data_IF_013150022772
#
_entry.id   IF_013150022772
#
_cell.length_a   1.000
_cell.length_b   1.000
_cell.length_c   1.000
_cell.angle_alpha   90.00
_cell.angle_beta   90.00
_cell.angle_gamma   90.00
#
_symmetry.space_group_name_H-M   'P 1'
#
loop_
_entity.id
_entity.type
_entity.pdbx_description
1 polymer ?
#
# COMPACT_ATOMS: atom_id res chain seq x y z
N UNK A 1 14.85 -26.49 -0.07
CA UNK A 1 14.09 -25.08 0.37
C UNK A 1 12.82 -24.45 -0.78
N UNK A 2 12.05 -24.16 -0.32
CA UNK A 2 11.26 -23.74 -0.85
C UNK A 2 11.41 -22.40 -1.63
N UNK A 3 11.60 -21.75 -2.83
CA UNK A 3 11.59 -20.70 -3.26
C UNK A 3 11.33 -19.37 -2.63
N UNK A 4 12.06 -18.23 -2.94
CA UNK A 4 11.27 -16.96 -2.22
C UNK A 4 10.49 -16.40 -2.54
N UNK A 5 10.25 -17.02 -3.85
CA UNK A 5 8.66 -16.60 -4.78
C UNK A 5 7.62 -17.32 -3.47
N UNK A 6 7.44 -18.62 -3.55
CA UNK A 6 6.89 -19.48 -2.48
C UNK A 6 6.52 -19.00 -1.19
N UNK A 7 7.65 -19.11 -0.28
CA UNK A 7 7.23 -18.05 0.81
C UNK A 7 6.53 -16.86 0.64
N UNK A 8 6.77 -15.97 -0.39
CA UNK A 8 5.67 -15.08 -0.58
C UNK A 8 4.64 -15.31 -0.50
N UNK A 9 4.34 -16.30 -1.66
CA UNK A 9 2.95 -16.61 -1.72
C UNK A 9 2.28 -17.35 -0.58
N UNK A 10 2.69 -18.48 -0.09
CA UNK A 10 2.37 -18.49 1.34
C UNK A 10 1.79 -17.43 2.39
N UNK A 11 2.90 -16.73 2.52
CA UNK A 11 2.57 -15.26 3.00
C UNK A 11 1.15 -14.62 2.79
N UNK A 12 0.69 -14.49 1.28
CA UNK A 12 -0.37 -13.78 0.56
C UNK A 12 -1.71 -14.89 1.00
N UNK A 13 -1.50 -16.46 0.61
CA UNK A 13 -2.55 -17.19 0.96
C UNK A 13 -3.05 -17.55 2.74
N UNK A 14 -1.82 -17.23 3.28
CA UNK A 14 -2.36 -16.97 4.36
C UNK A 14 -2.94 -15.82 5.34
N UNK A 15 -3.09 -14.78 4.43
CA UNK A 15 -3.45 -13.25 4.66
C UNK A 15 -4.85 -13.29 4.26
N UNK A 16 -5.79 -13.43 3.61
CA UNK A 16 -6.83 -13.91 2.76
C UNK A 16 -7.64 -14.59 3.71
N UNK A 17 -7.30 -14.76 4.83
CA UNK A 17 -7.90 -15.53 5.87
C UNK A 17 -8.78 -14.10 7.02
N UNK A 18 -10.02 -14.66 7.41
CA UNK A 18 -10.66 -13.53 7.92
C UNK A 18 -10.17 -12.57 9.01
N UNK A 19 -9.79 -11.21 8.60
CA UNK A 19 -9.11 -9.90 8.83
C UNK A 19 -9.78 -9.43 10.30
N UNK A 20 -10.96 -10.35 10.37
CA UNK A 20 -11.99 -9.74 12.02
C UNK A 20 -11.49 -10.46 13.16
N UNK A 21 -10.45 -11.60 13.21
CA UNK A 21 -10.01 -12.66 14.64
C UNK A 21 -9.74 -11.76 15.30
N UNK A 22 -9.44 -11.92 17.11
CA UNK A 22 -9.02 -11.37 17.73
C UNK A 22 -7.38 -11.65 17.68
N UNK A 23 -6.82 -10.57 17.57
CA UNK A 23 -5.12 -10.82 17.31
C UNK A 23 -4.71 -10.89 16.56
N UNK A 24 -4.94 -10.69 15.24
CA UNK A 24 -4.92 -10.51 13.60
C UNK A 24 -4.17 -9.66 13.11
N UNK A 25 -4.28 -8.20 14.21
CA UNK A 25 -3.84 -7.50 13.80
C UNK A 25 -1.88 -7.06 13.79
N UNK A 26 -2.12 -8.09 15.26
CA UNK A 26 -0.50 -8.53 15.28
C UNK A 26 0.03 -9.55 14.42
N UNK A 27 -1.03 -10.26 13.90
CA UNK A 27 -0.42 -11.65 13.24
C UNK A 27 -0.48 -10.96 11.42
N UNK A 28 -0.96 -9.90 11.07
CA UNK A 28 -0.96 -9.19 10.12
C UNK A 28 0.38 -8.26 10.26
N UNK A 29 0.51 -7.88 11.14
CA UNK A 29 1.97 -6.47 11.31
C UNK A 29 3.01 -7.98 11.25
N UNK A 30 3.31 -9.25 11.98
CA UNK A 30 4.43 -10.20 11.50
C UNK A 30 4.70 -10.70 10.02
N UNK A 31 3.82 -10.88 9.29
CA UNK A 31 3.36 -11.06 7.95
C UNK A 31 3.83 -10.23 6.98
N UNK A 32 3.64 -8.96 7.42
CA UNK A 32 3.99 -7.75 7.07
C UNK A 32 5.47 -7.67 7.00
N UNK A 33 6.36 -7.61 8.10
CA UNK A 33 7.42 -7.87 8.16
C UNK A 33 7.99 -8.54 7.52
N UNK A 34 7.48 -9.80 7.53
CA UNK A 34 8.44 -10.70 7.07
C UNK A 34 8.13 -10.60 5.30
N UNK A 35 7.27 -10.36 4.76
CA UNK A 35 7.42 -10.04 3.15
C UNK A 35 8.22 -8.84 2.95
N UNK A 36 8.39 -7.38 3.84
CA UNK A 36 9.22 -6.38 3.86
C UNK A 36 10.86 -7.31 3.32
N UNK A 37 11.18 -7.92 4.39
CA UNK A 37 12.33 -9.10 4.37
C UNK A 37 12.71 -9.47 3.59
N UNK A 38 11.77 -9.94 2.56
CA UNK A 38 11.85 -10.91 1.31
C UNK A 38 12.64 -10.47 0.54
N UNK A 39 14.17 -10.66 -0.10
CA UNK A 39 15.00 -10.18 -0.72
C UNK A 39 13.77 -10.41 -2.44
N UNK A 40 13.51 -10.16 -2.38
CA UNK A 40 12.63 -9.62 -3.99
C UNK A 40 12.79 -7.92 -4.41
N UNK A 41 13.15 -7.99 -5.66
CA UNK A 41 12.35 -6.64 -6.47
C UNK A 41 10.71 -6.23 -6.28
N UNK A 42 10.67 -5.02 -6.23
CA UNK A 42 9.00 -4.32 -6.44
C UNK A 42 8.04 -5.45 -7.33
N UNK A 43 8.95 -5.76 -8.69
CA UNK A 43 8.13 -6.09 -9.82
C UNK A 43 7.76 -7.85 -9.53
N UNK A 44 8.14 -8.51 -8.17
CA UNK A 44 8.02 -9.73 -8.39
C UNK A 44 7.39 -9.32 -6.93
N UNK A 45 7.76 -8.82 -5.91
CA UNK A 45 7.63 -8.99 -4.88
C UNK A 45 5.78 -8.47 -4.49
N UNK A 46 5.04 -7.18 -5.58
CA UNK A 46 4.38 -6.67 -6.04
C UNK A 46 3.49 -7.06 -6.83
N UNK A 47 2.16 -7.49 -6.63
CA UNK A 47 1.16 -8.55 -7.71
C UNK A 47 0.35 -7.71 -8.10
N UNK A 48 -0.41 -6.82 -6.67
CA UNK A 48 -1.69 -5.78 -7.59
C UNK A 48 -1.82 -4.70 -7.13
N UNK A 49 -0.63 -3.53 -6.51
CA UNK A 49 -0.05 -2.38 -6.53
C UNK A 49 0.63 -1.99 -7.37
N UNK A 50 0.71 -1.13 -8.50
CA UNK A 50 1.42 -0.98 -9.31
C UNK A 50 2.67 -0.32 -8.60
N UNK A 51 3.69 -0.94 -7.63
CA UNK A 51 5.30 -0.10 -6.88
C UNK A 51 5.39 0.66 -7.77
N UNK A 52 6.22 -0.07 -9.11
CA UNK A 52 7.56 0.67 -9.52
C UNK A 52 6.70 2.17 -10.10
N UNK A 53 5.56 2.27 -10.87
CA UNK A 53 4.57 3.73 -10.95
C UNK A 53 4.69 4.48 -9.60
N UNK A 54 3.96 3.52 -8.95
CA UNK A 54 3.73 4.66 -7.52
C UNK A 54 5.34 5.27 -6.90
N UNK A 55 6.59 4.27 -6.69
CA UNK A 55 7.09 5.08 -6.33
C UNK A 55 8.04 6.10 -7.28
N UNK A 56 8.28 5.73 -8.67
CA UNK A 56 8.99 6.73 -9.82
C UNK A 56 8.25 8.54 -9.88
N UNK A 57 6.94 7.95 -10.10
CA UNK A 57 5.89 9.03 -9.81
C UNK A 57 5.68 10.16 -8.85
N UNK A 58 6.38 9.50 -7.51
CA UNK A 58 6.11 10.38 -6.21
C UNK A 58 7.60 10.32 -5.66
N UNK A 59 8.72 10.27 -5.87
CA UNK A 59 10.01 10.64 -5.68
C UNK A 59 10.64 11.19 -6.54
N UNK A 60 10.24 12.11 -6.90
CA UNK A 60 10.95 13.37 -7.89
C UNK A 60 11.66 14.40 -7.13
N UNK A 61 12.32 14.40 -6.10
CA UNK A 61 13.36 15.05 -5.13
C UNK A 61 14.65 15.09 -5.89
N UNK A 62 15.50 16.63 -6.19
CA UNK A 62 16.50 16.67 -6.82
C UNK A 62 17.68 16.35 -5.78
N UNK A 63 17.80 15.71 -3.77
CA UNK A 63 18.76 15.45 -3.57
C UNK A 63 17.83 14.21 -2.33
N UNK A 64 18.77 14.08 -1.71
CA UNK A 64 18.41 12.96 -0.61
C UNK A 64 17.10 13.63 0.21
N UNK A 65 17.22 14.59 0.61
CA UNK A 65 16.81 15.36 1.62
C UNK A 65 15.38 15.61 0.71
N UNK A 66 15.03 15.88 -0.16
CA UNK A 66 13.90 16.05 -1.07
C UNK A 66 12.71 15.22 -0.87
N UNK A 67 13.58 13.69 -1.55
CA UNK A 67 13.60 12.67 -2.10
C UNK A 67 12.78 11.56 -0.78
N UNK A 68 13.30 11.74 0.72
CA UNK A 68 12.74 11.39 1.82
C UNK A 68 11.64 11.93 2.03
N UNK A 69 11.87 13.56 2.05
CA UNK A 69 10.54 13.94 1.98
C UNK A 69 9.04 13.94 1.32
N UNK A 70 9.63 13.43 0.17
CA UNK A 70 8.37 12.82 -0.86
C UNK A 70 7.75 11.43 -0.41
N UNK A 71 8.93 10.27 -0.55
CA UNK A 71 8.37 9.37 0.33
C UNK A 71 7.32 9.06 1.44
N UNK A 72 8.26 10.29 2.21
CA UNK A 72 7.10 10.42 3.43
C UNK A 72 5.71 10.99 3.54
N UNK A 73 5.50 11.12 2.33
CA UNK A 73 4.67 11.94 1.98
C UNK A 73 3.35 10.58 1.22
N UNK A 74 4.34 9.76 0.62
CA UNK A 74 4.02 8.73 0.07
C UNK A 74 2.95 7.52 1.74
N UNK A 75 4.17 7.62 2.45
CA UNK A 75 4.05 6.96 3.48
C UNK A 75 2.62 7.05 4.27
N UNK A 76 2.34 8.44 4.18
CA UNK A 76 1.08 8.97 5.09
C UNK A 76 -0.06 8.55 4.50
N UNK A 77 -0.12 8.74 2.88
CA UNK A 77 -0.77 8.11 1.77
C UNK A 77 -1.02 7.08 1.95
N UNK A 78 -0.56 5.79 2.03
CA UNK A 78 -0.69 4.51 1.81
C UNK A 78 -0.92 4.37 3.36
N UNK A 79 -0.86 5.14 4.86
CA UNK A 79 -1.36 4.73 5.61
C UNK A 79 -3.01 4.96 5.56
N UNK A 80 -3.68 6.32 5.14
CA UNK A 80 -5.11 6.09 5.03
C UNK A 80 -5.67 5.11 3.51
N UNK A 81 -4.66 4.94 2.66
CA UNK A 81 -5.23 3.52 1.87
C UNK A 81 -5.06 2.12 2.53
N UNK A 82 -3.84 2.19 3.74
CA UNK A 82 -4.55 0.83 4.71
C UNK A 82 -6.09 1.03 5.51
N UNK A 83 -6.60 2.37 5.60
CA UNK A 83 -7.74 2.35 6.39
C UNK A 83 -8.91 2.58 5.52
N UNK A 84 -8.79 2.74 4.68
CA UNK A 84 -9.78 2.22 3.57
C UNK A 84 -10.16 0.80 3.10
N UNK A 85 -8.89 0.20 2.98
CA UNK A 85 -8.82 -1.49 3.21
C UNK A 85 -8.80 -2.31 4.45
N UNK A 86 -8.27 -1.65 5.20
CA UNK A 86 -9.13 -2.14 6.76
C UNK A 86 -10.41 -1.87 7.27
N UNK A 87 -11.23 -0.76 6.61
CA UNK A 87 -12.62 -0.57 6.96
C UNK A 87 -13.29 -1.19 5.93
N UNK A 88 -12.77 -1.64 5.21
CA UNK A 88 -13.52 -2.63 4.52
C UNK A 88 -13.65 -4.31 3.84
N UNK A 89 -12.70 -4.20 4.93
CA UNK A 89 -12.69 -5.68 6.01
C UNK A 89 -12.94 -5.81 6.82
N UNK A 90 -13.40 -4.80 7.76
CA UNK A 90 -14.30 -5.05 8.76
C UNK A 90 -15.56 -5.86 8.86
N UNK A 91 -16.05 -6.34 9.55
CA UNK A 91 -17.01 -6.98 9.35
C UNK A 91 -18.49 -5.67 10.40
N UNK A 92 -17.81 -4.85 10.96
CA UNK A 92 -18.55 -3.88 11.45
C UNK A 92 -18.27 -2.28 10.79
N UNK A 93 -17.72 -2.50 9.39
CA UNK A 93 -17.89 -1.52 8.15
C UNK A 93 -18.50 -0.28 8.43
N UNK A 94 -17.43 0.88 8.27
CA UNK A 94 -18.68 2.33 8.17
C UNK A 94 -19.59 2.06 7.37
N UNK A 95 -20.76 2.67 8.12
CA UNK A 95 -21.59 3.25 7.32
C UNK A 95 -21.54 3.66 6.06
N UNK A 96 -21.02 4.71 5.40
CA UNK A 96 -20.69 5.27 4.41
C UNK A 96 -19.78 4.43 3.41
N UNK A 97 -18.70 3.20 3.75
CA UNK A 97 -18.00 2.39 3.11
C UNK A 97 -17.88 2.33 1.73
N UNK A 98 -19.26 2.44 1.17
CA UNK A 98 -19.32 2.66 -0.27
C UNK A 98 -18.80 3.33 -1.24
N UNK A 99 -18.62 4.88 -0.51
CA UNK A 99 -18.26 6.19 -1.12
C UNK A 99 -17.04 6.99 -0.38
N UNK A 100 -15.71 7.32 -1.83
CA UNK A 100 -14.78 8.41 -1.30
C UNK A 100 -15.14 9.45 -1.90
N UNK A 101 -15.17 10.47 -0.88
CA UNK A 101 -15.44 11.66 -1.73
C UNK A 101 -14.06 12.71 -1.66
N UNK A 102 -13.71 13.60 -3.18
CA UNK A 102 -12.85 14.30 -3.25
C UNK A 102 -12.94 14.95 -2.62
N UNK A 103 -13.86 15.76 -2.06
CA UNK A 103 -14.08 17.08 -1.23
C UNK A 103 -13.26 16.64 0.66
N UNK A 104 -13.11 15.41 1.00
CA UNK A 104 -12.86 14.99 1.70
C UNK A 104 -11.78 15.78 2.12
N UNK A 105 -11.16 16.32 3.75
CA UNK A 105 -10.05 16.99 3.57
C UNK A 105 -8.61 16.23 3.94
N UNK A 106 -8.80 15.18 4.78
CA UNK A 106 -8.18 13.93 4.95
C UNK A 106 -7.65 13.22 3.71
N UNK A 107 -9.09 12.83 2.53
CA UNK A 107 -8.73 12.10 1.31
C UNK A 107 -7.58 12.88 0.76
N UNK A 108 -8.17 14.31 0.57
CA UNK A 108 -7.65 15.57 -0.51
C UNK A 108 -5.87 15.78 -0.29
N UNK A 109 -5.28 16.23 0.89
CA UNK A 109 -3.95 16.06 1.44
C UNK A 109 -3.38 15.07 1.50
N UNK A 110 -4.02 14.11 1.38
CA UNK A 110 -3.22 12.14 1.69
C UNK A 110 -3.42 11.87 0.18
N UNK A 111 -4.19 10.86 0.25
CA UNK A 111 -4.07 10.41 -1.12
C UNK A 111 -4.52 10.33 -2.16
N UNK A 112 -5.26 11.91 -2.53
CA UNK A 112 -5.09 12.74 -3.65
C UNK A 112 -4.05 13.67 -4.13
N UNK A 113 -2.71 13.92 -3.22
CA UNK A 113 -1.98 13.96 -3.28
C UNK A 113 -0.40 13.33 -3.82
N UNK A 114 -1.21 12.34 -4.21
CA UNK A 114 0.05 11.72 -4.99
C UNK A 114 -0.43 10.96 -6.02
N UNK A 115 0.60 10.58 -6.89
CA UNK A 115 -0.16 9.78 -8.14
C UNK A 115 -0.09 8.22 -7.93
N UNK A 116 -1.12 7.66 -8.23
CA UNK A 116 -1.95 6.46 -8.49
C UNK A 116 -2.82 6.07 -7.32
N UNK A 117 -2.97 7.09 -6.01
CA UNK A 117 -3.74 7.00 -5.16
C UNK A 117 -5.31 6.42 -5.58
N UNK A 118 -5.71 7.51 -6.46
CA UNK A 118 -6.82 6.49 -6.88
C UNK A 118 -7.12 5.19 -7.01
N UNK A 119 -6.34 4.72 -8.07
CA UNK A 119 -6.03 3.64 -8.76
C UNK A 119 -5.32 2.56 -7.77
N UNK A 120 -5.37 2.92 -6.21
CA UNK A 120 -5.15 2.06 -5.15
C UNK A 120 -6.88 1.38 -4.44
N UNK A 121 -7.88 2.79 -4.96
CA UNK A 121 -9.03 2.49 -4.61
C UNK A 121 -9.67 1.87 -5.29
N UNK A 122 -9.63 2.03 -6.76
CA UNK A 122 -10.08 1.29 -7.71
C UNK A 122 -9.83 -0.34 -7.58
N UNK A 123 -8.61 -0.62 -7.00
CA UNK A 123 -8.49 -2.03 -6.42
C UNK A 123 -8.98 -2.48 -5.73
N UNK A 124 -9.48 -1.68 -4.60
CA UNK A 124 -10.28 -1.92 -3.40
C UNK A 124 -12.25 -2.37 -4.06
N UNK A 125 -12.28 -1.73 -5.00
CA UNK A 125 -13.68 -1.75 -5.84
C UNK A 125 -14.11 -0.77 -5.90
N UNK A 126 -13.67 0.77 -5.85
CA UNK A 126 -14.26 1.95 -5.86
C UNK A 126 -14.05 2.40 -6.98
N UNK A 127 -15.06 1.88 -8.20
CA UNK A 127 -14.62 1.54 -9.71
C UNK A 127 -15.53 2.70 -10.23
N UNK A 128 -16.60 2.81 -9.81
CA UNK A 128 -17.80 3.69 -10.72
C UNK A 128 -17.18 5.33 -9.82
N UNK A 129 -16.88 5.98 -11.03
CA UNK A 129 -15.95 7.41 -11.10
C UNK A 129 -17.55 8.47 -11.11
N UNK A 130 -17.53 8.87 -9.73
CA UNK A 130 -18.69 10.25 -9.80
C UNK A 130 -18.04 11.41 -9.64
N UNK A 131 -18.95 12.35 -9.86
CA UNK A 131 -18.08 14.04 -10.25
C UNK A 131 -17.41 14.50 -9.13
N UNK A 132 -17.75 14.27 -7.73
CA UNK A 132 -16.93 14.42 -6.40
C UNK A 132 -16.28 12.96 -5.29
N UNK A 133 -15.88 12.16 -6.12
CA UNK A 133 -15.66 11.15 -5.94
C UNK A 133 -15.39 9.57 -6.30
N UNK A 134 -15.40 8.65 -5.79
CA UNK A 134 -15.20 7.42 -6.12
C UNK A 134 -16.27 6.45 -5.69
N UNK A 135 -17.17 5.54 -6.06
CA UNK A 135 -17.96 4.67 -5.20
C UNK A 135 -17.76 3.02 -5.86
N UNK A 136 -18.45 2.04 -5.10
CA UNK A 136 -18.38 1.08 -5.55
C UNK A 136 -19.85 0.98 -6.34
N UNK A 137 -19.88 0.40 -7.85
CA UNK A 137 -21.03 -0.10 -8.27
C UNK A 137 -22.38 -0.48 -7.47
N UNK A 138 -23.37 -0.06 -8.09
CA UNK A 138 -24.38 -0.46 -7.49
C UNK A 138 -24.92 -1.42 -7.25
N UNK A 139 -24.68 -2.66 -8.14
CA UNK A 139 -24.61 -4.23 -8.09
C UNK A 139 -23.85 -4.79 -7.23
N UNK A 140 -23.06 -3.98 -6.71
CA UNK A 140 -22.03 -4.77 -5.42
C UNK A 140 -22.69 -4.90 -4.53
N UNK A 141 -22.78 -5.66 -3.55
CA UNK A 141 -23.66 -5.37 -2.37
C UNK A 141 -22.86 -5.71 -0.98
N UNK A 142 -21.29 -6.35 -1.53
CA UNK A 142 -20.41 -6.43 -0.19
C UNK A 142 -19.25 -6.37 -1.35
N UNK A 143 -17.84 -5.93 -0.94
CA UNK A 143 -17.03 -5.63 -1.00
C UNK A 143 -16.45 -7.60 -1.27
N UNK A 144 -15.21 -7.78 -2.29
CA UNK A 144 -14.51 -8.82 -2.54
C UNK A 144 -13.37 -8.80 -1.10
N UNK A 145 -13.51 -9.33 -0.11
CA UNK A 145 -12.97 -9.13 0.97
C UNK A 145 -11.35 -10.05 0.55
N UNK A 146 -11.71 -11.01 -0.02
CA UNK A 146 -10.22 -11.41 -0.41
C UNK A 146 -9.22 -10.55 -1.35
N UNK A 147 -9.87 -9.89 -2.35
CA UNK A 147 -9.19 -9.12 -3.00
C UNK A 147 -8.70 -7.96 -1.86
N UNK A 148 -9.73 -7.24 -1.05
CA UNK A 148 -9.35 -5.99 -0.36
C UNK A 148 -8.55 -6.66 0.46
N UNK A 149 -8.13 -7.26 1.55
CA UNK A 149 -7.00 -8.03 2.10
C UNK A 149 -6.17 -8.12 1.47
N UNK A 150 -5.70 -8.43 0.33
CA UNK A 150 -4.63 -8.98 -0.63
C UNK A 150 -3.66 -7.71 -0.99
N UNK A 151 -4.93 -6.99 -1.49
CA UNK A 151 -4.19 -5.62 -1.69
C UNK A 151 -4.04 -4.67 -0.90
N UNK A 152 -4.39 -5.06 0.74
CA UNK A 152 -4.08 -4.18 1.94
C UNK A 152 -2.90 -4.82 2.16
N UNK A 153 -2.73 -6.29 1.96
CA UNK A 153 -1.41 -6.42 2.27
C UNK A 153 -0.54 -6.01 1.94
N UNK A 154 -0.21 -5.87 0.53
CA UNK A 154 0.79 -4.92 -0.59
C UNK A 154 0.48 -3.47 -0.23
N UNK A 155 -0.03 -2.49 0.25
CA UNK A 155 0.19 -1.31 0.74
C UNK A 155 0.53 -1.04 1.95
N UNK A 156 0.13 -2.39 3.26
CA UNK A 156 1.25 -2.41 4.48
C UNK A 156 2.17 -2.86 4.26
N UNK A 157 2.93 -3.74 3.13
CA UNK A 157 4.21 -3.66 2.83
C UNK A 157 4.94 -2.76 2.55
N UNK A 158 4.67 -2.22 1.33
CA UNK A 158 4.94 -0.69 0.99
C UNK A 158 5.40 0.51 2.17
N UNK A 159 4.73 0.54 2.79
CA UNK A 159 4.50 1.53 3.66
C UNK A 159 5.30 1.02 4.87
N UNK A 160 5.56 0.05 4.65
CA UNK A 160 6.84 -0.34 5.96
C UNK A 160 8.11 0.06 5.30
N UNK A 161 8.13 -0.80 3.77
CA UNK A 161 9.28 -0.58 3.26
C UNK A 161 10.04 0.51 3.28
N UNK A 162 8.98 2.02 2.55
CA UNK A 162 9.24 2.60 2.83
C UNK A 162 9.74 3.53 4.14
N UNK A 163 8.74 3.22 5.24
CA UNK A 163 9.79 3.40 6.57
C UNK A 163 11.13 2.98 7.34
N UNK A 164 10.93 2.02 6.45
CA UNK A 164 12.96 1.64 6.94
C UNK A 164 13.48 2.68 5.73
N UNK A 165 13.34 2.26 4.31
CA UNK A 165 14.10 3.46 3.34
C UNK A 165 14.38 4.76 4.20
N UNK A 166 13.21 5.59 4.72
CA UNK A 166 13.43 6.55 4.81
C UNK A 166 14.62 6.36 6.19
N UNK A 167 14.37 5.69 7.54
CA UNK A 167 15.11 5.57 8.59
C UNK A 167 16.76 4.86 7.91
N UNK A 168 17.14 4.43 6.88
CA UNK A 168 18.11 3.92 6.45
C UNK A 168 17.96 2.18 7.22
N UNK A 169 17.11 1.50 7.27
CA UNK A 169 17.17 0.27 8.07
C UNK A 169 16.88 -0.67 7.26
N UNK A 170 16.50 -0.37 6.03
CA UNK A 170 15.65 -1.12 4.66
C UNK A 170 16.99 -2.24 4.43
N UNK A 171 16.50 -3.49 4.81
CA UNK A 171 17.24 -5.01 4.57
C UNK A 171 17.86 -4.96 3.17
N UNK A 172 17.13 -4.47 1.94
CA UNK A 172 17.78 -4.79 0.75
C UNK A 172 17.26 -3.31 0.00
N UNK A 173 18.16 -2.25 0.46
CA UNK A 173 17.99 -1.17 -0.35
C UNK A 173 17.79 -0.80 -1.72
N UNK A 174 19.07 -1.84 -2.12
CA UNK A 174 19.54 -1.82 -3.42
C UNK A 174 18.40 -1.81 -4.66
N UNK A 175 17.18 -3.15 -4.27
CA UNK A 175 16.09 -3.06 -5.29
C UNK A 175 15.37 -1.32 -5.22
N UNK A 176 15.42 -0.71 -4.88
CA UNK A 176 14.58 0.31 -4.63
C UNK A 176 15.62 1.55 -5.39
N UNK A 177 16.59 1.68 -5.29
CA UNK A 177 17.72 2.61 -5.88
C UNK A 177 17.55 2.41 -7.51
N UNK A 178 17.13 2.17 -7.90
CA UNK A 178 17.05 2.06 -9.46
C UNK A 178 15.61 2.98 -9.49
N UNK A 179 14.27 2.65 -8.83
CA UNK A 179 13.34 3.19 -8.70
C UNK A 179 13.19 4.54 -8.09
N UNK A 180 14.07 4.80 -7.19
CA UNK A 180 14.31 6.38 -6.30
C UNK A 180 16.13 6.62 -6.57
N UNK A 181 16.44 6.89 -7.94
CA UNK A 181 17.92 7.26 -7.95
C UNK A 181 18.69 8.07 -6.77
N UNK A 182 18.11 8.98 -6.20
CA UNK A 182 18.25 9.94 -4.72
C UNK A 182 18.95 9.61 -3.73
N UNK A 183 18.31 7.67 -3.70
CA UNK A 183 18.63 7.13 -2.53
C UNK A 183 20.23 6.37 -2.74
N UNK A 184 20.50 6.59 -3.76
CA UNK A 184 22.16 6.10 -4.23
C UNK A 184 23.38 7.38 -3.61
N UNK A 185 22.65 8.63 -3.84
CA UNK A 185 23.71 10.15 -3.51
C UNK A 185 23.98 9.94 -2.22
N UNK A 186 25.07 9.03 -1.79
CA UNK A 186 25.38 9.48 -0.11
C UNK A 186 26.13 10.64 -0.28
N UNK A 187 26.06 11.39 1.08
CA UNK A 187 26.13 12.79 1.24
C UNK A 187 27.44 12.56 1.67
N UNK A 188 28.48 13.18 0.48
CA UNK A 188 29.99 13.48 1.20
C UNK A 188 30.01 14.72 1.85
#
# INVERSE_FOLDING_TARGET
>A
MASLTDQLEELRMSSEGNLSAPGFAQEMRTKVVAMANIPLPPSSKYSYIAVENLLTENSSGSNRKESLSTLQKLSTALNILEKYGSNLTNPNRPKYWRTVKYNNPVFRTTVDSIQGGRAVLNLYGYTNQQHDGLSFPDEVIQPDIGKVASVTLEVMCLRLELEMLIKGTHPHPEFFERLIPSLTVQVE
#
